data_IF_908247421379
#
_entry.id   IF_908247421379
#
_cell.length_a   1.000
_cell.length_b   1.000
_cell.length_c   1.000
_cell.angle_alpha   90.00
_cell.angle_beta   90.00
_cell.angle_gamma   90.00
#
_symmetry.space_group_name_H-M   'P 1'
#
loop_
_entity.id
_entity.type
_entity.pdbx_description
1 polymer ?
#
# COMPACT_ATOMS: atom_id res chain seq x y z
N UNK A 1 68.95 25.85 21.79
CA UNK A 1 68.61 27.09 20.68
C UNK A 1 68.91 26.40 19.33
N UNK A 2 68.25 25.91 18.33
CA UNK A 2 66.89 25.79 17.74
C UNK A 2 66.18 25.19 16.88
N UNK A 3 65.41 23.96 17.22
CA UNK A 3 64.01 24.40 16.74
C UNK A 3 63.85 23.98 15.15
N UNK A 4 63.49 22.84 14.94
CA UNK A 4 62.48 22.29 13.52
C UNK A 4 62.02 22.98 12.81
N UNK A 5 61.93 21.99 11.06
CA UNK A 5 60.84 22.15 10.22
C UNK A 5 60.56 20.42 9.49
N UNK A 6 59.72 19.77 10.34
CA UNK A 6 58.33 19.95 10.00
C UNK A 6 57.84 19.25 8.36
N UNK A 7 57.38 18.46 8.32
CA UNK A 7 57.17 17.54 7.26
C UNK A 7 55.54 18.39 6.29
N UNK A 8 55.82 18.43 5.31
CA UNK A 8 54.48 18.69 4.61
C UNK A 8 53.68 17.57 4.27
N UNK A 9 52.54 17.17 4.67
CA UNK A 9 51.84 16.21 4.48
C UNK A 9 50.53 16.92 3.70
N UNK A 10 50.60 16.14 2.32
CA UNK A 10 49.45 16.99 1.35
C UNK A 10 47.93 16.54 2.00
N UNK A 11 47.19 17.13 2.20
CA UNK A 11 45.48 17.13 2.12
C UNK A 11 44.63 16.70 1.49
N UNK A 12 44.46 15.41 1.13
CA UNK A 12 43.58 14.58 0.48
C UNK A 12 42.02 15.44 0.94
N UNK A 13 41.41 15.90 0.41
CA UNK A 13 39.91 16.78 0.47
C UNK A 13 39.22 16.13 0.17
N UNK A 14 38.53 15.04 0.25
CA UNK A 14 37.54 13.26 0.00
C UNK A 14 36.24 14.81 0.68
N UNK A 15 35.37 15.16 -0.75
CA UNK A 15 34.64 16.11 -0.62
C UNK A 15 33.18 15.41 -0.25
N UNK A 16 32.35 15.67 1.02
CA UNK A 16 31.38 15.58 1.66
C UNK A 16 30.45 15.63 0.92
N UNK A 17 29.08 15.04 0.91
CA UNK A 17 27.91 15.20 0.49
C UNK A 17 27.28 14.96 -1.02
N UNK A 18 26.85 13.87 -1.14
CA UNK A 18 25.93 13.66 -2.16
C UNK A 18 24.93 12.47 -1.36
N UNK A 19 24.86 12.34 -0.10
CA UNK A 19 23.44 11.41 0.45
C UNK A 19 22.29 11.57 0.31
N UNK A 20 22.31 13.09 0.38
CA UNK A 20 20.99 14.18 0.63
C UNK A 20 20.16 14.42 -0.62
N UNK A 21 20.91 14.88 -1.44
CA UNK A 21 20.09 14.87 -2.49
C UNK A 21 19.21 14.00 -3.34
N UNK A 22 19.76 12.58 -3.07
CA UNK A 22 19.56 11.56 -3.78
C UNK A 22 18.32 11.25 -3.30
N UNK A 23 18.10 10.96 -1.99
CA UNK A 23 16.78 10.79 -1.44
C UNK A 23 15.70 11.45 -1.53
N UNK A 24 16.00 12.96 -1.38
CA UNK A 24 15.03 14.02 -1.96
C UNK A 24 14.44 14.27 -3.35
N UNK A 25 15.43 13.97 -4.13
CA UNK A 25 14.79 13.81 -5.69
C UNK A 25 14.04 12.46 -5.97
N UNK A 26 14.21 11.04 -5.11
CA UNK A 26 13.77 10.05 -4.81
C UNK A 26 12.15 10.02 -4.23
N UNK A 27 12.47 11.08 -3.26
CA UNK A 27 10.91 10.93 -2.45
C UNK A 27 9.77 11.86 -3.65
N UNK A 28 10.80 13.12 -4.11
CA UNK A 28 9.84 14.09 -5.13
C UNK A 28 9.48 12.86 -6.11
N UNK A 29 10.33 12.45 -7.14
CA UNK A 29 9.47 11.19 -7.24
C UNK A 29 8.61 10.60 -7.69
N UNK A 30 8.51 9.45 -6.36
CA UNK A 30 7.51 9.10 -5.70
C UNK A 30 5.91 9.97 -5.30
N UNK A 31 5.94 11.02 -4.43
CA UNK A 31 5.11 11.80 -4.45
C UNK A 31 4.50 12.05 -6.09
N UNK A 32 5.23 12.71 -6.98
CA UNK A 32 4.60 12.78 -8.40
C UNK A 32 3.85 11.62 -8.61
N UNK A 33 4.54 10.77 -8.82
CA UNK A 33 3.75 9.19 -9.14
C UNK A 33 2.44 8.59 -8.11
N UNK A 34 1.96 9.27 -7.05
CA UNK A 34 1.08 9.19 -6.09
C UNK A 34 1.71 7.75 -4.93
N UNK A 35 2.98 8.44 -4.98
CA UNK A 35 3.27 6.73 -3.74
C UNK A 35 3.95 7.24 -2.19
N UNK A 36 3.54 6.69 -1.43
CA UNK A 36 3.99 7.69 -0.26
C UNK A 36 5.56 7.32 -0.13
N UNK A 37 6.64 8.21 -0.61
CA UNK A 37 7.66 8.47 0.06
C UNK A 37 7.97 7.80 0.89
N UNK A 38 7.36 7.49 1.70
CA UNK A 38 8.12 6.86 3.65
C UNK A 38 7.51 5.56 3.44
N UNK A 39 6.51 4.85 2.77
CA UNK A 39 6.47 3.74 3.09
C UNK A 39 6.12 2.70 2.04
N UNK A 40 6.60 3.69 0.72
CA UNK A 40 7.02 3.21 -0.64
C UNK A 40 5.50 2.05 -1.24
N UNK A 41 4.35 2.79 -0.75
CA UNK A 41 3.16 2.39 -0.73
C UNK A 41 2.33 3.37 -1.53
N UNK A 42 1.28 2.70 -2.73
CA UNK A 42 0.30 3.59 -3.52
C UNK A 42 -1.18 2.90 -3.15
N UNK A 43 -1.80 4.48 -2.63
CA UNK A 43 -2.88 4.10 -2.22
C UNK A 43 -4.02 2.96 -3.62
N UNK A 44 -3.57 3.82 -5.05
CA UNK A 44 -4.20 2.37 -6.45
C UNK A 44 -4.31 1.05 -5.99
N UNK A 45 -3.94 0.53 -5.07
CA UNK A 45 -3.99 -0.79 -4.78
C UNK A 45 -5.67 -0.77 -4.06
N UNK A 46 -5.95 -0.12 -3.26
CA UNK A 46 -6.79 -0.43 -2.70
C UNK A 46 -8.02 0.08 -3.43
N UNK A 47 -8.08 0.15 -4.53
CA UNK A 47 -9.15 0.70 -5.51
C UNK A 47 -9.64 -1.03 -5.95
N UNK A 48 -8.39 -1.67 -6.17
CA UNK A 48 -8.94 -2.94 -6.22
C UNK A 48 -9.95 -3.81 -5.16
N UNK A 49 -9.97 -3.65 -3.92
CA UNK A 49 -10.64 -3.88 -2.62
C UNK A 49 -11.59 -3.15 -2.77
N UNK A 50 -11.98 -1.66 -3.26
CA UNK A 50 -12.87 -0.97 -2.91
C UNK A 50 -14.06 -1.20 -4.22
N UNK A 51 -13.32 -2.15 -5.44
CA UNK A 51 -14.83 -2.41 -6.89
C UNK A 51 -15.35 -3.55 -6.23
N UNK A 52 -14.51 -3.88 -5.11
CA UNK A 52 -15.11 -5.87 -4.78
C UNK A 52 -16.20 -5.02 -3.55
N UNK A 53 -15.80 -3.84 -2.79
CA UNK A 53 -16.79 -3.72 -1.93
C UNK A 53 -18.30 -3.04 -2.30
N UNK A 54 -17.95 -2.16 -3.26
CA UNK A 54 -18.60 -1.21 -4.28
C UNK A 54 -19.66 -2.55 -4.74
N UNK A 55 -19.31 -3.35 -5.36
CA UNK A 55 -20.14 -4.72 -5.38
C UNK A 55 -21.08 -5.61 -4.84
N UNK A 56 -20.23 -5.72 -3.45
CA UNK A 56 -21.21 -5.91 -2.17
C UNK A 56 -22.22 -5.18 -1.91
N UNK A 57 -22.20 -3.96 -1.88
CA UNK A 57 -23.04 -2.83 -1.59
C UNK A 57 -24.43 -2.88 -2.04
N UNK A 58 -24.10 -3.19 -3.69
CA UNK A 58 -25.33 -3.05 -4.62
C UNK A 58 -25.81 -4.35 -4.54
N UNK A 59 -25.31 -5.70 -3.58
CA UNK A 59 -26.53 -7.01 -3.59
C UNK A 59 -27.66 -6.76 -3.37
N UNK A 60 -27.71 -6.03 -2.41
CA UNK A 60 -29.43 -6.02 -1.73
C UNK A 60 -30.25 -5.38 -2.17
N UNK A 61 -29.61 -4.51 -2.90
CA UNK A 61 -30.55 -3.90 -3.84
C UNK A 61 -30.76 -4.35 -5.52
N UNK A 62 -29.50 -4.84 -5.53
CA UNK A 62 -29.56 -5.54 -7.26
C UNK A 62 -28.96 -6.79 -7.19
N UNK A 63 -29.55 -7.99 -6.93
CA UNK A 63 -29.11 -9.43 -7.09
C UNK A 63 -28.09 -9.47 -8.04
N UNK A 64 -28.26 -9.37 -8.98
CA UNK A 64 -27.57 -9.58 -10.35
C UNK A 64 -25.83 -9.07 -10.20
N UNK A 65 -25.59 -7.75 -9.17
CA UNK A 65 -24.33 -7.27 -8.90
C UNK A 65 -23.40 -8.60 -8.41
N UNK A 66 -24.54 -9.92 -7.69
CA UNK A 66 -23.35 -10.55 -7.19
C UNK A 66 -22.84 -11.23 -8.47
N UNK A 67 -22.95 -11.61 -9.49
CA UNK A 67 -22.31 -12.08 -10.75
C UNK A 67 -21.20 -11.70 -10.73
N UNK A 68 -20.88 -10.08 -11.51
CA UNK A 68 -19.57 -9.68 -11.02
C UNK A 68 -18.85 -9.83 -9.85
N UNK A 69 -19.38 -9.89 -8.42
CA UNK A 69 -18.40 -10.10 -7.21
C UNK A 69 -18.00 -11.47 -7.57
N UNK A 70 -18.26 -12.01 -7.70
CA UNK A 70 -18.15 -13.99 -8.17
C UNK A 70 -17.31 -13.82 -9.13
N UNK A 71 -17.14 -12.88 -10.46
CA UNK A 71 -15.76 -13.05 -11.09
C UNK A 71 -14.25 -12.30 -10.46
N UNK A 72 -14.62 -11.13 -9.59
CA UNK A 72 -13.60 -10.72 -9.00
C UNK A 72 -12.64 -11.75 -8.07
N UNK A 73 -11.66 -11.21 -8.98
CA UNK A 73 -10.11 -12.51 -7.83
C UNK A 73 -9.45 -11.62 -7.50
N UNK A 74 -8.83 -12.07 -6.56
CA UNK A 74 -7.22 -11.40 -5.37
C UNK A 74 -6.53 -11.15 -6.70
N UNK A 75 -5.90 -9.78 -6.44
CA UNK A 75 -4.39 -9.70 -6.71
C UNK A 75 -3.52 -9.05 -5.62
N UNK A 76 -2.00 -9.91 -5.95
CA UNK A 76 -1.16 -9.21 -5.17
C UNK A 76 -0.80 -7.96 -5.30
N UNK A 77 -0.40 -6.90 -4.52
CA UNK A 77 -0.08 -5.86 -5.29
C UNK A 77 1.34 -5.43 -6.47
N UNK A 78 2.04 -6.54 -6.62
CA UNK A 78 2.70 -6.39 -8.17
C UNK A 78 1.54 -6.57 -9.11
N UNK A 79 0.80 -7.83 -8.69
CA UNK A 79 -0.43 -8.21 -9.99
C UNK A 79 -1.20 -7.48 -10.21
N UNK A 80 -1.69 -6.27 -9.60
CA UNK A 80 -2.75 -5.38 -9.88
C UNK A 80 -2.03 -3.87 -10.79
N UNK A 81 -0.55 -3.60 -10.40
CA UNK A 81 0.17 -2.72 -10.76
C UNK A 81 -0.24 -3.26 -12.17
N UNK A 82 0.78 -4.42 -12.62
CA UNK A 82 1.23 -5.29 -13.95
C UNK A 82 0.06 -5.07 -14.69
N UNK A 83 -1.27 -5.35 -13.85
CA UNK A 83 -2.23 -5.50 -14.75
C UNK A 83 -2.85 -4.01 -15.09
N UNK A 84 -2.88 -2.71 -14.23
CA UNK A 84 -3.87 -1.31 -14.24
C UNK A 84 -2.91 -0.65 -15.00
N UNK A 85 -3.66 0.21 -15.81
CA UNK A 85 -3.10 1.93 -16.38
C UNK A 85 -2.29 2.62 -15.64
N UNK A 86 -2.09 2.04 -14.15
CA UNK A 86 -1.23 2.74 -13.66
C UNK A 86 0.53 3.45 -14.38
N UNK A 87 0.02 4.74 -14.72
CA UNK A 87 1.66 5.12 -15.52
C UNK A 87 2.78 4.62 -15.01
N UNK A 88 2.94 4.41 -13.14
CA UNK A 88 4.47 4.36 -12.71
C UNK A 88 4.11 3.03 -11.96
N UNK A 89 3.61 2.05 -12.16
CA UNK A 89 3.62 0.64 -12.49
C UNK A 89 5.14 0.03 -11.79
N UNK A 90 5.87 0.46 -12.62
CA UNK A 90 7.13 -0.19 -12.38
C UNK A 90 8.34 0.40 -10.67
N UNK A 91 7.65 1.38 -11.07
CA UNK A 91 7.99 2.61 -9.59
C UNK A 91 7.11 2.16 -8.33
N UNK A 92 6.00 1.84 -8.50
CA UNK A 92 5.13 1.34 -7.33
C UNK A 92 5.97 0.37 -7.01
N UNK A 93 5.96 -0.98 -7.69
CA UNK A 93 6.24 -2.29 -7.82
C UNK A 93 7.68 -2.76 -7.33
N UNK A 94 8.58 -1.16 -7.58
CA UNK A 94 9.69 -1.13 -7.09
C UNK A 94 10.17 -0.34 -5.85
N UNK A 95 8.88 0.37 -5.30
CA UNK A 95 8.85 0.89 -4.31
C UNK A 95 8.42 0.24 -2.93
N UNK A 96 7.61 -0.55 -3.37
CA UNK A 96 6.76 -1.81 -2.61
C UNK A 96 8.13 -2.64 -1.69
N UNK A 97 8.85 -3.20 -2.89
CA UNK A 97 9.81 -4.42 -2.61
C UNK A 97 10.82 -3.54 -2.30
N UNK A 98 11.61 -2.30 -2.09
CA UNK A 98 12.14 -1.38 -1.42
C UNK A 98 11.99 -0.68 0.00
N UNK A 99 10.18 -1.07 0.28
CA UNK A 99 9.91 -0.07 1.72
C UNK A 99 10.47 -1.57 2.85
N UNK A 100 10.39 -0.50 3.62
CA UNK A 100 10.65 -1.10 4.75
C UNK A 100 9.86 -2.42 5.16
N UNK A 101 10.04 -3.96 6.01
CA UNK A 101 10.07 -4.80 6.14
C UNK A 101 8.98 -4.68 6.52
N UNK A 102 8.86 -4.01 8.17
CA UNK A 102 8.13 -4.36 9.35
C UNK A 102 6.65 -4.09 8.25
N UNK A 103 6.41 -1.95 7.36
CA UNK A 103 5.25 -1.76 7.14
C UNK A 103 4.77 -2.13 5.65
N UNK A 104 5.72 -2.92 5.11
CA UNK A 104 5.21 -4.02 4.69
C UNK A 104 4.93 -5.52 5.14
N UNK A 105 5.04 -5.73 5.76
CA UNK A 105 4.67 -7.55 6.72
C UNK A 105 3.33 -6.74 7.14
N UNK A 106 3.06 -5.75 7.66
CA UNK A 106 1.43 -5.03 8.23
C UNK A 106 0.80 -4.83 7.00
N UNK A 107 1.03 -4.39 6.13
CA UNK A 107 0.26 -4.06 4.79
C UNK A 107 -0.22 -5.30 4.17
N UNK A 108 0.34 -5.86 3.66
CA UNK A 108 0.17 -7.70 3.16
C UNK A 108 -0.74 -8.71 4.07
N UNK A 109 -0.43 -8.32 5.97
CA UNK A 109 -1.11 -9.46 6.55
C UNK A 109 -2.72 -8.46 6.54
N UNK A 110 -3.14 -7.12 6.35
CA UNK A 110 -4.35 -6.57 6.69
C UNK A 110 -4.69 -6.97 4.89
N UNK A 111 -4.22 -7.03 3.78
CA UNK A 111 -4.47 -7.16 2.57
C UNK A 111 -5.03 -8.92 2.35
N UNK A 112 -4.32 -9.53 2.74
CA UNK A 112 -4.36 -10.58 3.06
C UNK A 112 -5.60 -11.62 3.99
N UNK A 113 -6.14 -10.65 4.60
CA UNK A 113 -6.79 -10.50 5.74
C UNK A 113 -8.34 -10.20 4.50
N UNK A 114 -8.55 -9.09 3.82
CA UNK A 114 -9.26 -8.43 2.75
C UNK A 114 -9.64 -9.95 1.50
N UNK A 115 -8.59 -10.36 1.41
CA UNK A 115 -8.38 -11.45 0.44
C UNK A 115 -9.07 -12.45 0.62
N UNK A 116 -9.11 -13.35 2.24
CA UNK A 116 -9.41 -14.17 2.74
C UNK A 116 -10.98 -13.72 2.99
N UNK A 117 -11.32 -12.29 3.07
CA UNK A 117 -12.83 -12.59 3.71
C UNK A 117 -13.33 -12.50 2.68
N UNK A 118 -13.34 -11.51 1.48
CA UNK A 118 -13.53 -11.94 -0.18
C UNK A 118 -14.29 -12.94 -0.89
N UNK A 119 -12.77 -13.76 -0.64
CA UNK A 119 -12.90 -15.04 -1.91
C UNK A 119 -13.64 -16.33 -0.69
N UNK A 120 -13.71 -16.23 1.20
CA UNK A 120 -14.72 -16.99 1.33
C UNK A 120 -16.24 -16.89 1.37
N UNK A 121 -16.64 -15.30 0.97
CA UNK A 121 -17.57 -14.78 0.81
C UNK A 121 -18.14 -15.19 -0.29
N UNK A 122 -17.12 -15.23 -1.68
CA UNK A 122 -17.54 -15.46 -3.02
C UNK A 122 -18.15 -16.85 -2.80
N UNK A 123 -16.99 -17.97 -2.04
CA UNK A 123 -17.19 -19.15 -2.33
C UNK A 123 -18.77 -19.61 -1.50
N UNK A 124 -19.25 -19.12 -0.28
CA UNK A 124 -20.28 -18.92 0.47
C UNK A 124 -21.91 -18.94 -0.96
N UNK A 125 -21.29 -17.65 -1.60
CA UNK A 125 -22.26 -17.34 -2.54
C UNK A 125 -22.59 -18.28 -3.60
N UNK A 126 -21.51 -18.70 -4.22
CA UNK A 126 -22.01 -19.92 -4.81
C UNK A 126 -22.66 -20.86 -4.81
N UNK A 127 -22.85 -21.43 -3.74
CA UNK A 127 -23.52 -22.12 -3.00
C UNK A 127 -24.89 -21.87 -2.79
N UNK A 128 -24.92 -20.70 -2.69
CA UNK A 128 -26.77 -20.25 -2.41
C UNK A 128 -27.12 -20.01 -3.44
N UNK A 129 -28.52 -20.55 -3.23
CA UNK A 129 -29.42 -20.05 -4.34
C UNK A 129 -30.50 -18.99 -4.11
N UNK A 130 -30.25 -18.83 -2.82
CA UNK A 130 -31.81 -17.38 -2.52
C UNK A 130 -30.57 -16.18 -2.62
N UNK A 131 -31.29 -15.40 -3.00
CA UNK A 131 -30.80 -14.11 -3.04
C UNK A 131 -31.14 -13.00 -2.03
N UNK A 132 -32.00 -13.81 -1.24
CA UNK A 132 -31.59 -12.81 0.25
C UNK A 132 -30.47 -13.20 1.07
N UNK A 133 -29.96 -14.83 1.34
CA UNK A 133 -28.79 -15.15 1.70
C UNK A 133 -27.93 -14.66 1.07
N UNK A 134 -27.63 -14.12 -0.13
CA UNK A 134 -26.48 -13.55 -0.50
C UNK A 134 -26.34 -11.93 -0.48
N UNK A 135 -27.77 -11.08 -0.22
CA UNK A 135 -27.54 -10.27 0.10
C UNK A 135 -26.95 -9.51 1.40
N UNK A 136 -27.69 -10.76 2.99
CA UNK A 136 -26.73 -10.84 4.10
C UNK A 136 -25.41 -11.35 4.07
N UNK A 137 -25.07 -12.28 3.51
CA UNK A 137 -23.63 -12.31 3.56
C UNK A 137 -22.58 -11.20 2.65
N UNK A 138 -23.22 -10.26 1.32
CA UNK A 138 -22.69 -9.02 1.46
C UNK A 138 -22.72 -8.04 1.96
N UNK A 139 -23.95 -7.94 2.99
CA UNK A 139 -23.53 -7.29 3.91
C UNK A 139 -22.64 -7.44 4.96
N UNK A 140 -22.90 -8.50 5.72
CA UNK A 140 -21.51 -8.82 6.57
C UNK A 140 -20.36 -8.98 5.93
N UNK A 141 -19.87 -9.02 4.97
CA UNK A 141 -18.81 -9.16 4.12
C UNK A 141 -18.35 -7.62 4.15
N UNK A 142 -19.17 -6.77 3.91
CA UNK A 142 -18.99 -5.68 3.35
C UNK A 142 -18.68 -4.51 4.61
N UNK A 143 -19.60 -5.12 5.79
CA UNK A 143 -18.93 -4.71 7.31
C UNK A 143 -17.58 -5.26 7.69
N UNK A 144 -17.12 -6.35 7.21
CA UNK A 144 -15.83 -6.62 7.73
C UNK A 144 -14.76 -5.96 6.74
N UNK A 145 -14.75 -5.66 5.73
CA UNK A 145 -13.87 -5.38 4.80
C UNK A 145 -13.30 -3.64 5.30
N UNK A 146 -14.26 -3.12 5.09
CA UNK A 146 -14.50 -1.79 4.89
C UNK A 146 -13.38 -1.28 6.35
N UNK A 147 -13.31 -1.39 7.19
CA UNK A 147 -12.48 -1.41 8.57
C UNK A 147 -10.96 -1.76 8.18
N UNK A 148 -10.48 -2.74 7.52
CA UNK A 148 -9.18 -3.01 6.93
C UNK A 148 -8.74 -2.11 5.95
N UNK A 149 -9.60 -1.66 4.96
CA UNK A 149 -9.85 -0.99 3.66
C UNK A 149 -9.04 0.24 4.55
N UNK A 150 -9.86 0.82 5.43
CA UNK A 150 -9.66 2.33 5.96
C UNK A 150 -8.04 1.96 6.60
N UNK A 151 -8.06 0.81 7.65
CA UNK A 151 -6.58 0.35 7.77
C UNK A 151 -5.33 0.34 7.04
N UNK A 152 -5.65 -0.34 5.92
CA UNK A 152 -4.20 -0.51 4.92
C UNK A 152 -4.36 1.04 4.51
N UNK A 153 -5.78 2.16 4.04
CA UNK A 153 -5.61 3.34 4.05
C UNK A 153 -4.35 4.42 4.63
N UNK A 154 -4.33 3.92 5.91
CA UNK A 154 -3.70 4.24 7.43
C UNK A 154 -2.29 3.97 6.96
N UNK A 155 -1.88 2.94 6.63
CA UNK A 155 -0.56 2.19 6.64
C UNK A 155 0.16 2.92 5.28
N UNK A 156 -0.61 3.24 4.04
CA UNK A 156 -0.29 3.48 3.22
C UNK A 156 0.14 5.14 2.98
N UNK A 157 -0.63 5.66 4.13
CA UNK A 157 -0.69 7.44 4.12
C UNK A 157 0.51 7.43 5.54
N UNK A 158 1.41 6.57 6.30
CA UNK A 158 2.14 6.18 7.31
C UNK A 158 1.39 6.78 8.73
N UNK A 159 0.14 6.34 8.95
CA UNK A 159 -0.62 6.17 10.16
C UNK A 159 0.32 5.77 11.54
N UNK A 160 -0.35 7.09 12.71
CA UNK A 160 -0.22 7.10 13.87
C UNK A 160 1.33 6.38 14.93
N UNK A 161 2.36 6.26 13.99
CA UNK A 161 3.52 6.63 14.98
C UNK A 161 3.90 7.90 14.52
N UNK A 162 3.64 8.55 13.23
CA UNK A 162 3.97 9.34 12.81
C UNK A 162 3.86 10.99 13.50
N UNK A 163 3.53 11.31 14.71
CA UNK A 163 3.12 12.41 15.27
C UNK A 163 4.55 12.69 16.45
N UNK A 164 5.18 11.67 17.10
CA UNK A 164 5.92 11.47 17.88
C UNK A 164 7.52 12.19 17.45
N UNK A 165 7.64 11.64 16.65
CA UNK A 165 9.04 11.85 15.85
C UNK A 165 9.57 13.39 15.28
N UNK A 166 8.62 13.91 15.06
CA UNK A 166 7.62 15.30 14.35
C UNK A 166 8.35 16.20 15.58
N UNK A 167 7.28 15.83 16.45
CA UNK A 167 7.36 17.30 18.24
C UNK A 167 8.72 16.99 18.72
N UNK A 168 9.58 15.71 18.33
CA UNK A 168 10.92 15.58 19.24
C UNK A 168 12.31 16.83 18.43
N UNK A 169 11.99 17.27 17.27
CA UNK A 169 12.91 17.60 16.42
C UNK A 169 12.82 19.09 15.58
N UNK A 170 11.79 19.94 15.96
CA UNK A 170 11.28 21.60 16.24
C UNK A 170 11.57 22.11 17.33
#
# INVERSE_FOLDING_TARGET
MTATGAQTATPDRSAPGKVGGGDAARAAQLRAANINPRTGLATDYLNHFNEAVMLLEMIPDMPECAEDFLGWQPLSYAEHFTASNFKARDLAISAYNSADPVIRAEFDNITSAMTSILTAVSDAMRDVKQNKTRATLAEQATGWVKPLVTLAGGIINGGSEADVDYIMTH
#
